data_IF_059756828778
#
_entry.id   IF_059756828778
#
_cell.length_a   1.000
_cell.length_b   1.000
_cell.length_c   1.000
_cell.angle_alpha   90.00
_cell.angle_beta   90.00
_cell.angle_gamma   90.00
#
_symmetry.space_group_name_H-M   'P 1'
#
loop_
_entity.id
_entity.type
_entity.pdbx_description
1 polymer ?
#
# COMPACT_ATOMS: atom_id res chain seq x y z
N UNK A 1 -9.76 -23.20 -6.75
CA UNK A 1 -8.42 -22.67 -7.04
C UNK A 1 -7.58 -21.72 -6.20
N UNK A 2 -8.82 -20.76 -5.38
CA UNK A 2 -8.30 -19.93 -4.82
C UNK A 2 -7.15 -20.62 -3.13
N UNK A 3 -7.26 -21.65 -2.77
CA UNK A 3 -6.96 -22.54 -1.88
C UNK A 3 -5.31 -22.56 -2.56
N UNK A 4 -5.05 -23.14 -3.81
CA UNK A 4 -4.01 -23.62 -4.48
C UNK A 4 -3.23 -22.23 -4.60
N UNK A 5 -3.55 -21.32 -5.40
CA UNK A 5 -2.88 -20.09 -5.33
C UNK A 5 -2.42 -19.49 -3.92
N UNK A 6 -3.12 -19.31 -3.08
CA UNK A 6 -3.00 -19.09 -1.92
C UNK A 6 -1.90 -19.86 -0.95
N UNK A 7 -1.57 -21.34 -1.43
CA UNK A 7 -0.51 -21.85 -0.88
C UNK A 7 0.85 -22.19 -1.70
N UNK A 8 0.82 -21.85 -3.34
CA UNK A 8 1.86 -21.29 -4.11
C UNK A 8 2.52 -19.86 -3.40
N UNK A 9 1.60 -19.05 -3.00
CA UNK A 9 2.22 -17.31 -2.49
C UNK A 9 2.53 -17.60 -1.46
N UNK A 10 1.85 -18.56 -0.62
CA UNK A 10 3.10 -18.97 1.19
C UNK A 10 4.20 -19.45 0.86
N UNK A 11 4.53 -20.13 0.21
CA UNK A 11 5.93 -20.66 -0.38
C UNK A 11 6.67 -20.29 -1.59
N UNK A 12 6.59 -18.78 -1.59
CA UNK A 12 7.64 -17.98 -2.00
C UNK A 12 7.51 -18.61 -3.67
N UNK A 13 6.38 -18.87 -4.47
CA UNK A 13 6.48 -19.39 -6.09
C UNK A 13 5.42 -18.48 -6.38
N UNK A 14 5.61 -16.82 -6.69
CA UNK A 14 4.71 -15.91 -7.06
C UNK A 14 4.64 -16.07 -8.46
N UNK A 15 6.43 -16.58 -9.51
CA UNK A 15 5.77 -16.84 -10.96
C UNK A 15 4.84 -18.10 -11.40
N UNK A 16 4.77 -19.11 -10.35
CA UNK A 16 3.78 -20.11 -10.63
C UNK A 16 2.32 -20.06 -9.98
N UNK A 17 2.33 -19.23 -9.53
CA UNK A 17 0.89 -18.51 -8.92
C UNK A 17 0.60 -17.77 -10.00
N UNK A 18 1.19 -16.66 -10.98
CA UNK A 18 1.15 -15.88 -11.43
C UNK A 18 0.76 -16.90 -13.03
N UNK A 19 1.64 -17.67 -12.86
CA UNK A 19 0.89 -18.58 -14.53
C UNK A 19 -0.35 -19.52 -14.32
N UNK A 20 -0.54 -19.88 -12.96
CA UNK A 20 -2.07 -19.98 -12.86
C UNK A 20 -2.83 -19.58 -12.76
N UNK A 21 -2.97 -18.25 -12.51
CA UNK A 21 -4.28 -16.83 -12.37
C UNK A 21 -3.99 -17.06 -14.05
N UNK A 22 -3.07 -16.48 -14.61
CA UNK A 22 -3.15 -16.54 -16.35
C UNK A 22 -4.13 -17.73 -16.96
N UNK A 23 -3.57 -18.95 -16.97
CA UNK A 23 -3.85 -19.86 -17.58
C UNK A 23 -5.47 -20.53 -16.93
N UNK A 24 -6.35 -19.68 -15.88
CA UNK A 24 -7.48 -19.76 -15.91
C UNK A 24 -8.29 -18.73 -15.40
N UNK A 25 -8.20 -17.37 -16.48
CA UNK A 25 -9.00 -16.39 -16.08
C UNK A 25 -10.66 -16.65 -15.44
N UNK A 26 -11.43 -17.21 -15.73
CA UNK A 26 -12.38 -17.33 -15.66
C UNK A 26 -12.71 -17.72 -13.94
N UNK A 27 -11.88 -18.43 -13.41
CA UNK A 27 -11.84 -19.01 -11.74
C UNK A 27 -12.09 -17.72 -10.82
N UNK A 28 -11.73 -16.34 -11.07
CA UNK A 28 -11.62 -15.17 -10.19
C UNK A 28 -12.68 -14.21 -11.32
N UNK A 29 -13.36 -13.63 -10.53
CA UNK A 29 -13.82 -11.85 -10.78
C UNK A 29 -12.82 -11.04 -10.98
N UNK A 30 -13.40 -9.97 -11.91
CA UNK A 30 -11.99 -9.68 -12.82
C UNK A 30 -11.57 -8.73 -12.00
N UNK A 31 -11.76 -8.16 -10.97
CA UNK A 31 -11.27 -7.06 -10.16
C UNK A 31 -10.23 -7.91 -9.18
N UNK A 32 -10.99 -9.58 -8.65
CA UNK A 32 -10.50 -10.10 -7.65
C UNK A 32 -9.12 -10.82 -8.70
N UNK A 33 -9.00 -10.86 -9.37
CA UNK A 33 -8.00 -11.40 -10.66
C UNK A 33 -6.60 -10.36 -11.00
N UNK A 34 -7.44 -9.05 -11.11
CA UNK A 34 -6.40 -7.68 -11.36
C UNK A 34 -5.94 -7.76 -10.04
N UNK A 35 -6.33 -8.00 -8.79
CA UNK A 35 -5.88 -7.55 -7.14
C UNK A 35 -4.33 -8.48 -7.23
N UNK A 36 -4.82 -9.83 -7.49
CA UNK A 36 -3.85 -10.94 -7.19
C UNK A 36 -2.91 -10.54 -8.41
N UNK A 37 -2.63 -10.41 -9.20
CA UNK A 37 -2.22 -10.78 -10.34
C UNK A 37 -1.17 -9.06 -10.39
N UNK A 38 -1.56 -7.58 -10.09
CA UNK A 38 -0.76 -6.84 -9.33
C UNK A 38 0.19 -7.46 -8.45
N UNK A 39 -0.34 -7.73 -7.31
CA UNK A 39 0.32 -8.40 -6.04
C UNK A 39 1.44 -9.20 -6.48
N UNK A 40 0.61 -10.47 -7.15
CA UNK A 40 2.38 -11.20 -7.65
C UNK A 40 3.31 -10.73 -8.54
N UNK A 41 2.96 -9.84 -9.72
CA UNK A 41 3.63 -8.86 -10.34
C UNK A 41 4.74 -8.25 -9.46
N UNK A 42 4.32 -7.60 -8.27
CA UNK A 42 5.44 -6.73 -7.55
C UNK A 42 6.29 -8.25 -6.70
N UNK A 43 5.59 -9.08 -6.06
CA UNK A 43 6.63 -10.21 -5.36
C UNK A 43 7.46 -10.65 -6.85
N UNK A 44 6.97 -10.28 -8.16
CA UNK A 44 7.93 -11.34 -8.81
C UNK A 44 9.19 -9.93 -9.30
N UNK A 45 9.02 -9.01 -8.72
CA UNK A 45 9.90 -7.86 -9.14
C UNK A 45 9.46 -6.44 -10.84
N UNK A 46 8.26 -7.04 -10.81
CA UNK A 46 7.75 -6.64 -12.16
C UNK A 46 6.97 -5.32 -11.91
N UNK A 47 7.32 -4.43 -11.51
CA UNK A 47 6.78 -3.09 -10.46
C UNK A 47 6.15 -2.46 -11.61
N UNK A 48 6.90 -2.41 -12.63
CA UNK A 48 6.29 -1.20 -13.92
C UNK A 48 5.15 -2.20 -14.80
N UNK A 49 5.01 -3.21 -14.61
CA UNK A 49 4.15 -4.21 -15.55
C UNK A 49 2.74 -3.99 -14.11
N UNK A 50 3.01 -3.85 -12.87
CA UNK A 50 1.86 -4.00 -11.76
C UNK A 50 1.07 -2.38 -11.62
N UNK A 51 2.57 -1.42 -12.45
CA UNK A 51 1.92 -0.02 -11.89
C UNK A 51 0.97 0.41 -13.40
N UNK A 52 1.14 -0.30 -14.46
CA UNK A 52 0.62 -0.64 -15.70
C UNK A 52 -0.85 -0.83 -15.76
N UNK A 53 -1.19 -2.40 -14.86
CA UNK A 53 -2.14 -2.87 -14.82
C UNK A 53 -3.24 -1.73 -13.72
N UNK A 54 -2.36 -1.37 -12.91
CA UNK A 54 -3.04 -0.42 -11.81
C UNK A 54 -3.93 0.71 -12.72
N UNK A 55 -2.66 1.61 -13.82
CA UNK A 55 -3.34 2.36 -14.21
C UNK A 55 -4.84 2.07 -15.22
N UNK A 56 -4.74 1.30 -16.22
CA UNK A 56 -5.52 0.51 -16.53
C UNK A 56 -6.85 0.36 -15.92
N UNK A 57 -6.75 0.29 -14.52
CA UNK A 57 -8.04 -0.69 -14.14
C UNK A 57 -8.69 0.74 -13.32
N UNK A 58 -8.30 1.95 -13.69
CA UNK A 58 -8.40 3.20 -13.17
C UNK A 58 -10.42 3.54 -13.20
N UNK A 59 -10.18 3.11 -15.14
CA UNK A 59 -11.22 3.74 -15.77
C UNK A 59 -12.62 2.63 -15.51
N UNK A 60 -12.34 1.80 -14.74
CA UNK A 60 -13.33 0.65 -14.02
C UNK A 60 -13.78 0.62 -13.27
N UNK A 61 -13.88 1.63 -12.55
CA UNK A 61 -14.61 1.94 -11.09
C UNK A 61 -13.84 1.46 -10.05
N UNK A 62 -13.82 2.16 -8.97
CA UNK A 62 -12.76 2.49 -7.73
C UNK A 62 -12.91 1.46 -6.64
N UNK A 63 -12.01 0.53 -6.45
CA UNK A 63 -12.28 -0.28 -5.17
C UNK A 63 -11.14 0.82 -4.42
N UNK A 64 -11.82 1.03 -3.45
CA UNK A 64 -10.70 1.03 -2.28
C UNK A 64 -9.17 0.05 -2.03
N UNK A 65 -9.66 -1.11 -2.63
CA UNK A 65 -8.15 -2.18 -2.72
C UNK A 65 -6.89 -1.50 -3.83
N UNK A 66 -8.05 -0.82 -4.77
CA UNK A 66 -6.80 -0.93 -6.05
C UNK A 66 -5.81 0.91 -5.15
N UNK A 67 -6.90 1.90 -4.75
CA UNK A 67 -5.95 2.58 -3.96
C UNK A 67 -5.03 2.64 -2.97
N UNK A 68 -5.15 1.05 -2.51
CA UNK A 68 -4.20 1.05 -1.21
C UNK A 68 -3.22 -0.21 -2.07
N UNK A 69 -2.95 -0.60 -2.75
CA UNK A 69 -2.41 -1.63 -3.38
C UNK A 69 -1.23 -0.42 -4.49
N UNK A 70 -2.12 0.73 -4.82
CA UNK A 70 -1.29 1.58 -5.68
C UNK A 70 -0.31 2.17 -5.05
N UNK A 71 -0.82 2.30 -3.90
CA UNK A 71 0.46 3.66 -2.53
C UNK A 71 1.05 2.21 -1.99
N UNK A 72 1.12 1.00 -1.38
CA UNK A 72 1.56 0.35 -1.44
C UNK A 72 3.23 0.13 -2.66
N UNK A 73 2.90 -0.41 -3.49
CA UNK A 73 3.43 -0.45 -4.75
C UNK A 73 4.76 0.77 -4.83
N UNK A 74 3.74 2.15 -4.68
CA UNK A 74 4.52 3.50 -4.82
C UNK A 74 5.88 3.85 -3.33
N UNK A 75 5.53 3.05 -2.66
CA UNK A 75 6.21 3.09 -1.09
C UNK A 75 7.19 2.03 -1.37
N UNK A 76 6.82 0.73 -1.88
CA UNK A 76 7.95 -0.21 -2.58
C UNK A 76 9.05 0.13 -3.29
N UNK A 77 8.73 0.92 -4.01
CA UNK A 77 9.24 1.65 -5.28
C UNK A 77 10.14 2.95 -4.89
N UNK A 78 10.14 3.59 -3.91
CA UNK A 78 10.56 4.69 -2.76
C UNK A 78 9.96 5.95 -3.86
N UNK A 79 8.92 5.74 -4.49
CA UNK A 79 8.06 6.92 -4.61
C UNK A 79 7.45 7.67 -3.75
N UNK A 80 8.05 8.29 -2.76
CA UNK A 80 7.57 9.24 -1.55
C UNK A 80 6.69 9.77 -1.71
N UNK A 81 6.52 11.01 -2.57
CA UNK A 81 5.68 11.88 -2.77
C UNK A 81 4.28 10.89 -3.40
N UNK A 82 4.49 10.40 -3.97
CA UNK A 82 2.88 9.44 -4.77
C UNK A 82 2.74 8.56 -3.66
N UNK A 83 3.43 8.01 -3.10
CA UNK A 83 3.00 7.28 -1.72
C UNK A 83 2.30 7.74 -0.71
N UNK A 84 2.91 9.09 -0.47
CA UNK A 84 2.43 9.97 0.34
C UNK A 84 0.74 10.61 -0.05
N UNK A 85 0.75 11.40 -1.49
CA UNK A 85 -0.58 11.53 -1.75
C UNK A 85 -1.50 10.73 -1.37
N UNK A 86 -1.27 9.22 -2.09
CA UNK A 86 -2.65 7.95 -2.15
C UNK A 86 -2.32 7.88 -0.56
N UNK A 87 -1.79 7.57 0.42
CA UNK A 87 -2.29 7.50 1.80
C UNK A 87 -2.61 8.34 2.45
N UNK A 88 -2.45 10.04 2.30
CA UNK A 88 -3.29 10.77 2.51
C UNK A 88 -4.32 11.23 2.16
N UNK A 89 -5.26 10.45 1.00
CA UNK A 89 -6.92 10.25 0.26
C UNK A 89 -7.23 9.24 0.91
N UNK A 90 -6.47 7.95 1.27
CA UNK A 90 -7.41 6.86 2.10
C UNK A 90 -7.57 7.22 2.99
N UNK A 91 -6.79 7.55 3.63
CA UNK A 91 -6.50 7.98 5.51
C UNK A 91 -8.01 9.24 5.65
N UNK A 92 -8.80 10.20 4.44
CA UNK A 92 -9.58 10.93 4.63
C UNK A 92 -10.79 10.10 4.04
N UNK A 93 -10.70 8.61 3.00
CA UNK A 93 -12.05 8.13 2.97
C UNK A 93 -12.28 6.88 3.72
N UNK A 94 -11.29 6.77 4.17
CA UNK A 94 -11.60 5.56 5.71
C UNK A 94 -12.30 6.22 6.72
N UNK A 95 -13.16 5.24 6.85
CA UNK A 95 -14.03 5.40 8.19
C UNK A 95 -13.88 4.85 9.41
N UNK A 96 -13.11 3.68 9.57
CA UNK A 96 -12.38 3.04 10.88
C UNK A 96 -11.24 3.65 11.33
N UNK A 97 -11.14 4.30 12.25
CA UNK A 97 -9.93 4.87 13.22
C UNK A 97 -8.58 4.11 12.70
N UNK A 98 -8.52 2.85 12.85
CA UNK A 98 -7.29 1.97 13.08
C UNK A 98 -6.48 2.05 11.33
N UNK A 99 -8.15 2.17 10.56
CA UNK A 99 -7.41 1.69 9.23
C UNK A 99 -6.65 3.48 8.70
N UNK A 100 -7.60 4.12 9.02
CA UNK A 100 -7.46 5.89 9.10
C UNK A 100 -6.04 6.24 9.41
N UNK A 101 -5.18 5.11 10.68
CA UNK A 101 -4.51 5.79 11.40
C UNK A 101 -2.98 4.99 10.87
N UNK A 102 -3.17 3.97 9.81
CA UNK A 102 -2.54 3.21 9.17
C UNK A 102 -2.07 4.05 8.15
N UNK A 103 -2.60 4.59 7.41
CA UNK A 103 -2.58 5.39 6.20
C UNK A 103 -1.91 6.64 6.93
N UNK A 104 -2.04 7.74 8.42
CA UNK A 104 -1.80 8.52 8.38
C UNK A 104 -0.42 8.40 8.67
N UNK A 105 0.15 7.27 9.40
CA UNK A 105 1.23 6.72 9.62
C UNK A 105 2.55 6.59 8.63
N UNK A 106 1.40 5.74 7.47
CA UNK A 106 2.56 6.02 6.49
C UNK A 106 3.02 6.94 5.55
N UNK A 107 1.86 8.24 5.75
CA UNK A 107 2.45 9.21 5.59
C UNK A 107 3.09 9.89 5.71
N UNK A 108 3.34 9.60 7.43
CA UNK A 108 4.15 10.48 8.37
C UNK A 108 5.83 9.64 8.00
N UNK A 109 5.66 8.54 7.24
CA UNK A 109 7.00 7.97 6.66
C UNK A 109 7.54 8.42 5.47
N UNK A 110 6.61 8.68 4.57
CA UNK A 110 6.61 9.26 3.07
C UNK A 110 7.41 10.74 3.63
N UNK A 111 7.08 11.18 4.29
CA UNK A 111 7.48 12.90 4.55
C UNK A 111 8.54 12.73 5.35
N UNK A 112 8.87 11.74 6.41
CA UNK A 112 10.12 11.85 6.69
C UNK A 112 11.31 11.33 5.90
N UNK A 113 11.19 10.75 4.80
CA UNK A 113 11.81 9.90 3.58
C UNK A 113 11.91 11.44 2.85
N UNK A 114 11.59 12.29 2.50
CA UNK A 114 11.22 13.43 1.84
C UNK A 114 11.83 14.59 2.76
N UNK A 115 12.42 14.50 3.79
CA UNK A 115 13.24 15.33 4.75
C UNK A 115 11.91 16.20 5.34
N UNK A 116 10.59 16.10 4.69
CA UNK A 116 10.14 17.00 5.58
C UNK A 116 9.33 16.47 6.98
N UNK A 117 10.21 16.89 8.03
CA UNK A 117 9.96 16.74 9.43
C UNK A 117 8.67 17.28 9.82
N UNK A 118 8.85 18.40 9.69
CA UNK A 118 7.25 18.98 10.14
C UNK A 118 6.47 18.29 9.83
N UNK A 119 6.05 17.74 8.09
CA UNK A 119 4.74 17.44 7.75
C UNK A 119 5.14 15.89 8.24
N UNK A 120 5.68 15.42 8.43
CA UNK A 120 5.99 13.67 9.39
C UNK A 120 5.29 13.77 10.85
N UNK A 121 5.61 14.99 11.44
CA UNK A 121 5.52 15.38 13.07
C UNK A 121 3.64 15.76 12.82
N UNK A 122 3.23 16.48 12.28
CA UNK A 122 1.62 16.73 11.78
C UNK A 122 1.12 15.42 11.29
N UNK A 123 2.06 14.71 10.18
CA UNK A 123 0.79 13.59 10.80
C UNK A 123 0.64 12.57 11.46
N UNK A 124 2.21 12.19 12.41
CA UNK A 124 1.81 11.32 13.31
C UNK A 124 1.00 12.03 14.89
N UNK A 125 0.86 13.54 14.62
CA UNK A 125 0.33 13.48 15.82
C UNK A 125 -1.28 13.77 15.53
N UNK A 126 -1.30 13.39 13.61
CA UNK A 126 -3.37 13.05 13.61
C UNK A 126 -3.27 11.51 14.49
N UNK A 127 -2.95 10.84 14.12
CA UNK A 127 -2.98 9.32 15.11
C UNK A 127 -3.85 9.12 16.20
N UNK A 128 -4.96 8.43 15.99
CA UNK A 128 -5.97 8.93 17.08
C UNK A 128 -5.45 7.53 18.62
N UNK A 129 -5.73 6.16 17.82
CA UNK A 129 -5.99 4.97 18.56
C UNK A 129 -4.37 4.70 18.66
N UNK A 130 -4.73 3.90 20.02
CA UNK A 130 -3.12 4.23 20.98
C UNK A 130 -2.03 2.69 20.36
N UNK A 131 -2.87 1.95 19.84
CA UNK A 131 -1.79 1.07 19.06
C UNK A 131 -1.21 1.90 18.32
N UNK A 132 -1.36 2.61 17.45
CA UNK A 132 -0.67 3.43 16.25
C UNK A 132 -0.33 4.75 16.45
N UNK A 133 -0.53 5.37 18.35
CA UNK A 133 -0.03 6.08 18.46
C UNK A 133 1.47 5.68 19.04
N UNK A 134 1.30 4.37 20.03
CA UNK A 134 2.58 4.03 20.15
C UNK A 134 4.03 3.09 19.12
N UNK A 135 3.57 3.13 17.91
CA UNK A 135 4.66 2.67 16.93
C UNK A 135 4.68 3.92 16.59
N UNK A 136 4.14 4.92 16.42
CA UNK A 136 4.59 6.21 15.94
C UNK A 136 5.23 7.14 17.35
N UNK A 137 5.24 6.95 18.12
CA UNK A 137 6.23 7.77 19.41
C UNK A 137 7.74 7.69 19.24
N UNK A 138 8.40 6.74 19.31
CA UNK A 138 10.12 6.79 18.70
C UNK A 138 9.89 7.59 17.57
N UNK A 139 9.51 7.41 16.20
CA UNK A 139 9.35 8.25 15.31
C UNK A 139 9.47 9.61 15.01
N UNK A 140 8.26 10.02 16.12
CA UNK A 140 7.68 11.78 16.95
C UNK A 140 9.10 12.03 17.41
N UNK A 141 9.73 11.11 18.63
CA UNK A 141 10.18 11.38 19.17
C UNK A 141 11.97 11.95 18.64
N UNK A 142 12.34 10.89 16.96
CA UNK A 142 13.35 11.56 16.11
C UNK A 142 13.08 13.03 15.65
N UNK A 143 11.98 13.19 14.81
CA UNK A 143 11.46 14.06 14.16
C UNK A 143 11.70 15.32 14.72
N UNK A 144 11.56 15.48 16.42
CA UNK A 144 11.17 16.33 17.67
C UNK A 144 12.64 16.65 18.03
N UNK A 145 13.50 15.98 17.63
CA UNK A 145 15.38 15.92 18.14
C UNK A 145 16.09 16.33 16.60
N UNK A 146 15.55 16.22 15.45
CA UNK A 146 15.75 16.82 14.16
C UNK A 146 15.09 18.26 13.70
N UNK A 147 13.99 18.57 14.25
CA UNK A 147 14.13 19.97 14.13
C UNK A 147 14.45 20.68 15.19
N UNK A 148 15.16 20.12 16.35
CA UNK A 148 15.66 21.26 17.67
C UNK A 148 17.01 22.01 17.01
#
# INVERSE_FOLDING_TARGET
MPLLLSLVIEHDAPTKALLILEEHPEAWKPEERRMLQTALLVKCGRRAEALELLRKAEDGGAGKGRERMAVELAFAEEDWTGARKGAMRLAESETKPAERDRWRFLSGLCAYNLKDYAGAAEAWASVETERWRSLAAPWRAEVKFLLS
#
